data_IF_469324265719
#
_entry.id   IF_469324265719
#
_cell.length_a   1.000
_cell.length_b   1.000
_cell.length_c   1.000
_cell.angle_alpha   90.00
_cell.angle_beta   90.00
_cell.angle_gamma   90.00
#
_symmetry.space_group_name_H-M   'P 1'
#
loop_
_entity.id
_entity.type
_entity.pdbx_description
1 polymer ?
#
# COMPACT_ATOMS: atom_id res chain seq x y z
N UNK A 1 -12.67 -12.24 -22.01
CA UNK A 1 -11.66 -12.09 -23.03
C UNK A 1 -10.31 -12.89 -21.67
N UNK A 2 -9.67 -13.73 -22.40
CA UNK A 2 -8.57 -14.44 -21.82
C UNK A 2 -7.55 -13.20 -21.39
N UNK A 3 -7.13 -13.62 -20.29
CA UNK A 3 -5.74 -12.66 -20.00
C UNK A 3 -4.72 -12.35 -20.91
N UNK A 4 -3.92 -12.99 -22.13
CA UNK A 4 -3.60 -12.91 -23.66
C UNK A 4 -4.12 -11.34 -24.20
N UNK A 5 -5.62 -12.10 -24.61
CA UNK A 5 -6.09 -10.85 -24.93
C UNK A 5 -6.43 -9.14 -24.30
N UNK A 6 -6.78 -9.41 -23.05
CA UNK A 6 -6.62 -8.16 -22.08
C UNK A 6 -5.46 -7.69 -22.03
N UNK A 7 -3.85 -8.36 -22.35
CA UNK A 7 -3.09 -7.41 -22.32
C UNK A 7 -2.53 -7.08 -23.75
N UNK A 8 -3.01 -8.02 -24.76
CA UNK A 8 -3.21 -7.20 -26.03
C UNK A 8 -3.82 -5.96 -26.29
N UNK A 9 -5.09 -6.06 -25.68
CA UNK A 9 -5.53 -4.81 -26.26
C UNK A 9 -5.50 -3.43 -25.29
N UNK A 10 -4.17 -3.92 -24.28
CA UNK A 10 -4.48 -2.72 -23.07
C UNK A 10 -3.06 -1.96 -23.78
N UNK A 11 -2.41 -2.84 -24.03
CA UNK A 11 -0.98 -2.75 -25.18
C UNK A 11 -1.48 -1.41 -26.22
N UNK A 12 -1.94 -2.29 -26.90
CA UNK A 12 -2.41 -1.00 -28.00
C UNK A 12 -3.32 0.02 -27.40
N UNK A 13 -3.95 -0.14 -26.46
CA UNK A 13 -5.03 1.57 -25.96
C UNK A 13 -3.23 2.20 -25.18
N UNK A 14 -2.38 1.87 -24.86
CA UNK A 14 -1.44 2.71 -24.46
C UNK A 14 -0.42 3.07 -24.99
N UNK A 15 -0.26 2.12 -26.97
CA UNK A 15 1.15 2.15 -27.70
C UNK A 15 2.12 1.74 -27.08
N UNK A 16 2.05 0.86 -26.09
CA UNK A 16 2.88 -0.18 -26.21
C UNK A 16 3.76 -1.20 -26.77
N UNK A 17 4.69 -1.51 -27.05
CA UNK A 17 5.24 -2.65 -27.82
C UNK A 17 4.84 -4.01 -26.88
N UNK A 18 5.54 -5.37 -27.61
CA UNK A 18 5.58 -6.55 -27.15
C UNK A 18 6.60 -6.89 -25.84
N UNK A 19 7.58 -5.84 -26.21
CA UNK A 19 8.81 -6.05 -25.01
C UNK A 19 8.54 -4.93 -24.36
N UNK A 20 7.56 -4.41 -23.96
CA UNK A 20 7.61 -3.55 -23.19
C UNK A 20 7.06 -4.68 -21.54
N UNK A 21 7.58 -4.30 -20.35
CA UNK A 21 6.86 -5.20 -19.32
C UNK A 21 6.09 -5.34 -18.95
N UNK A 22 5.02 -6.57 -18.78
CA UNK A 22 3.75 -6.51 -17.55
C UNK A 22 3.68 -7.11 -16.80
N UNK A 23 2.86 -6.22 -15.14
CA UNK A 23 2.73 -6.98 -14.19
C UNK A 23 1.73 -7.01 -13.81
N UNK A 24 0.77 -8.34 -14.00
CA UNK A 24 -0.67 -8.37 -13.73
C UNK A 24 -0.69 -8.45 -12.00
N UNK A 25 -1.66 -8.01 -11.64
CA UNK A 25 -2.02 -7.39 -10.24
C UNK A 25 -3.30 -8.32 -9.87
N UNK A 26 -3.49 -8.62 -8.45
CA UNK A 26 -5.42 -8.95 -8.05
C UNK A 26 -6.22 -7.00 -8.59
N UNK A 27 -7.56 -7.45 -8.90
CA UNK A 27 -7.90 -6.23 -9.12
C UNK A 27 -9.10 -6.46 -7.40
N UNK A 28 -8.77 -5.15 -6.56
CA UNK A 28 -9.64 -5.20 -5.48
C UNK A 28 -11.27 -4.38 -6.38
N UNK A 29 -11.89 -4.73 -6.18
CA UNK A 29 -13.13 -4.60 -6.19
C UNK A 29 -14.16 -3.85 -5.15
N UNK A 30 -13.90 -4.05 -4.03
CA UNK A 30 -14.36 -3.59 -2.76
C UNK A 30 -15.68 -2.14 -3.19
N UNK A 31 -16.20 -2.28 -2.09
CA UNK A 31 -17.81 -1.25 -2.38
C UNK A 31 -17.23 -0.18 -1.41
N UNK A 32 -17.32 0.99 -1.49
CA UNK A 32 -17.14 1.98 -0.65
C UNK A 32 -18.29 2.55 -0.15
N UNK A 33 -18.38 2.13 1.46
CA UNK A 33 -19.52 2.56 2.15
C UNK A 33 -19.19 3.97 3.47
N UNK A 34 -20.10 4.34 4.15
CA UNK A 34 -19.77 5.37 5.19
C UNK A 34 -19.50 4.48 5.98
N UNK A 35 -18.42 4.84 6.88
CA UNK A 35 -17.44 4.05 7.80
C UNK A 35 -18.19 4.47 9.18
N UNK A 36 -18.96 2.93 9.49
CA UNK A 36 -20.05 3.03 10.22
C UNK A 36 -19.31 3.07 11.28
N UNK A 37 -19.85 3.93 12.67
CA UNK A 37 -19.38 4.38 13.98
C UNK A 37 -19.16 3.28 14.73
N UNK A 38 -19.22 1.93 14.64
CA UNK A 38 -18.69 0.31 15.47
C UNK A 38 -17.53 0.56 14.79
N UNK A 39 -16.93 0.54 13.92
CA UNK A 39 -15.57 0.14 13.16
C UNK A 39 -14.76 1.28 13.19
N UNK A 40 -15.22 2.38 14.30
CA UNK A 40 -14.45 3.50 14.30
C UNK A 40 -14.09 2.97 16.09
N UNK A 41 -15.20 2.81 16.53
CA UNK A 41 -14.92 2.34 17.78
C UNK A 41 -13.96 1.34 17.91
N UNK A 42 -14.16 0.05 17.25
CA UNK A 42 -13.47 -1.16 17.31
C UNK A 42 -11.94 -0.69 17.00
N UNK A 43 -11.81 0.07 16.23
CA UNK A 43 -10.56 1.09 15.83
C UNK A 43 -9.36 1.77 16.86
N UNK A 44 -10.49 2.46 17.66
CA UNK A 44 -9.67 3.59 19.10
C UNK A 44 -9.86 2.83 20.17
N UNK A 45 -10.44 1.50 20.01
CA UNK A 45 -9.84 0.57 21.46
C UNK A 45 -8.93 -0.38 21.11
N UNK A 46 -8.44 -0.99 19.57
CA UNK A 46 -7.41 -1.44 19.66
C UNK A 46 -6.38 -0.43 19.42
N UNK A 47 -6.23 0.64 18.67
CA UNK A 47 -5.50 1.81 19.07
C UNK A 47 -5.17 1.83 21.08
N UNK A 48 -6.10 2.24 21.43
CA UNK A 48 -5.50 1.97 23.01
C UNK A 48 -4.52 0.98 23.41
N UNK A 49 -5.52 -0.32 23.08
CA UNK A 49 -4.10 -1.76 24.10
C UNK A 49 -3.11 -1.17 23.41
N UNK A 50 -3.19 -1.07 21.69
CA UNK A 50 -1.40 -1.33 21.45
C UNK A 50 -0.86 0.11 22.23
N UNK A 51 -1.06 0.95 22.69
CA UNK A 51 -0.88 2.12 23.18
C UNK A 51 -0.18 1.84 24.67
N UNK A 52 -1.16 0.92 25.16
CA UNK A 52 -0.82 0.45 26.59
C UNK A 52 -0.20 -0.74 26.52
N UNK A 53 0.09 -1.25 25.42
CA UNK A 53 1.50 -2.71 25.00
C UNK A 53 2.56 -2.06 24.68
N UNK A 54 2.64 -0.89 23.83
CA UNK A 54 3.56 0.05 23.76
C UNK A 54 4.56 0.84 24.94
N UNK A 55 3.78 0.94 26.04
CA UNK A 55 4.42 1.53 27.05
C UNK A 55 5.20 0.06 28.31
N UNK A 56 4.20 -0.70 28.58
CA UNK A 56 4.68 -1.51 29.20
C UNK A 56 6.23 -2.97 28.98
N UNK A 57 6.14 -2.89 28.16
CA UNK A 57 7.29 -3.97 27.52
C UNK A 57 8.66 -3.20 26.59
N UNK A 58 10.10 -3.22 26.91
CA UNK A 58 10.87 -2.81 25.86
C UNK A 58 10.80 -3.28 24.49
N UNK A 59 11.27 -2.18 23.80
CA UNK A 59 11.04 -2.41 22.21
C UNK A 59 11.97 -3.74 22.30
N UNK A 60 11.28 -4.17 21.10
CA UNK A 60 12.50 -5.23 20.55
C UNK A 60 13.28 -4.47 19.40
N UNK A 61 14.54 -4.97 19.20
CA UNK A 61 15.26 -4.18 18.20
C UNK A 61 14.66 -4.73 16.96
N UNK A 62 14.48 -3.19 16.66
CA UNK A 62 14.13 -2.95 15.01
C UNK A 62 14.58 -4.36 14.11
N UNK A 63 13.56 -5.08 13.29
CA UNK A 63 14.06 -5.78 12.42
C UNK A 63 14.98 -5.20 11.38
N UNK A 64 16.12 -4.83 11.14
CA UNK A 64 16.89 -4.74 10.20
C UNK A 64 16.05 -4.13 8.97
N UNK A 65 15.45 -3.14 8.46
CA UNK A 65 14.99 -2.45 7.49
C UNK A 65 15.27 -3.13 6.37
N UNK A 66 14.54 -3.73 5.05
CA UNK A 66 15.25 -4.48 4.08
C UNK A 66 15.59 -3.14 3.18
N UNK A 67 17.09 -2.78 2.59
CA UNK A 67 17.31 -1.55 2.11
C UNK A 67 16.05 -1.17 0.80
N UNK A 68 15.68 -0.28 1.03
CA UNK A 68 15.34 1.10 0.41
C UNK A 68 15.47 0.48 -0.73
N UNK A 69 13.92 0.23 -1.94
CA UNK A 69 14.07 0.23 -3.15
C UNK A 69 14.97 1.36 -3.97
N UNK A 70 15.62 0.90 -5.19
CA UNK A 70 15.97 1.89 -5.33
C UNK A 70 14.83 3.29 -6.33
N UNK A 71 15.13 4.46 -6.32
CA UNK A 71 13.88 5.47 -6.26
C UNK A 71 12.65 5.22 -7.41
N UNK A 72 13.25 5.02 -8.40
CA UNK A 72 12.32 4.05 -9.97
C UNK A 72 11.72 2.98 -9.78
N UNK A 73 12.24 1.95 -8.46
CA UNK A 73 11.40 0.61 -8.56
C UNK A 73 10.29 1.31 -7.27
N UNK A 74 10.99 2.23 -6.05
CA UNK A 74 9.85 2.77 -5.37
C UNK A 74 8.44 3.28 -5.83
N UNK A 75 8.91 4.07 -6.69
CA UNK A 75 7.59 4.25 -8.09
C UNK A 75 6.73 3.72 -8.44
N UNK A 76 7.51 2.56 -9.46
CA UNK A 76 6.78 1.71 -9.83
C UNK A 76 6.13 0.70 -8.99
N UNK A 77 6.58 0.18 -7.45
CA UNK A 77 6.08 -0.28 -6.94
C UNK A 77 4.25 0.76 -6.12
N UNK A 78 4.47 1.92 -6.32
CA UNK A 78 3.35 2.62 -5.61
C UNK A 78 1.95 2.87 -6.96
N UNK A 79 2.87 2.65 -8.40
CA UNK A 79 1.91 3.03 -9.07
C UNK A 79 1.32 1.45 -9.10
N UNK A 80 2.14 0.51 -9.02
CA UNK A 80 1.34 -1.47 -9.01
C UNK A 80 0.26 -0.98 -7.85
N UNK A 81 0.72 -0.78 -6.84
CA UNK A 81 -0.40 -0.95 -5.46
C UNK A 81 -1.59 0.14 -5.53
N UNK A 82 -1.61 0.99 -6.59
CA UNK A 82 -2.50 2.62 -7.53
C UNK A 82 -3.38 1.46 -8.17
N UNK A 83 -2.59 0.51 -9.40
CA UNK A 83 -3.51 -0.09 -9.79
C UNK A 83 -4.12 -0.83 -9.61
N UNK A 84 -3.63 -1.92 -8.67
CA UNK A 84 -4.50 -3.00 -7.92
C UNK A 84 -5.52 -2.49 -6.83
N UNK A 85 -5.45 -1.04 -6.24
CA UNK A 85 -6.44 -0.29 -5.40
C UNK A 85 -6.41 -0.53 -4.05
N UNK A 86 -4.95 -1.15 -3.41
CA UNK A 86 -4.41 -1.67 -2.30
C UNK A 86 -5.29 -3.04 -1.84
N UNK A 87 -5.49 -4.34 -3.26
CA UNK A 87 -5.91 -5.83 -2.30
C UNK A 87 -5.60 -5.99 -0.89
N UNK A 88 -4.41 -6.06 -1.19
CA UNK A 88 -3.31 -6.61 0.52
C UNK A 88 -4.59 -5.41 1.62
N UNK A 89 -4.78 -4.23 1.51
CA UNK A 89 -5.17 -3.32 2.44
C UNK A 89 -6.36 -4.17 3.00
N UNK A 90 -7.32 -5.50 1.98
CA UNK A 90 -8.91 -5.41 2.26
C UNK A 90 -8.64 -6.32 3.82
N UNK A 91 -7.03 -6.82 4.07
CA UNK A 91 -6.91 -7.86 5.61
C UNK A 91 -6.80 -7.13 6.57
N UNK A 92 -6.80 -6.08 6.47
CA UNK A 92 -6.44 -4.70 7.49
C UNK A 92 -7.68 -4.50 8.87
N UNK A 93 -8.59 -4.87 8.31
CA UNK A 93 -9.99 -4.45 9.41
C UNK A 93 -10.05 -3.18 9.94
N UNK A 94 -10.11 -3.35 11.69
CA UNK A 94 -10.27 -2.58 12.49
C UNK A 94 -9.34 -2.36 13.19
N UNK A 95 -7.92 -3.20 12.72
CA UNK A 95 -6.82 -3.39 13.70
C UNK A 95 -5.45 -2.61 12.28
N UNK A 96 -5.85 -1.96 11.45
CA UNK A 96 -5.07 -1.39 10.42
C UNK A 96 -3.71 -1.63 10.63
N UNK A 97 -3.29 -3.07 11.27
CA UNK A 97 -1.91 -3.64 11.66
C UNK A 97 -1.08 -2.45 12.37
N UNK A 98 -1.71 -1.78 12.76
CA UNK A 98 -1.31 -0.91 13.92
C UNK A 98 -0.97 -1.83 15.60
N UNK A 99 0.28 -1.63 15.72
CA UNK A 99 0.53 -2.83 16.99
C UNK A 99 1.32 -1.74 17.83
N UNK A 100 1.67 -2.18 18.81
CA UNK A 100 2.87 -1.92 19.53
C UNK A 100 4.37 -0.92 19.33
N UNK A 101 4.74 -1.99 17.90
CA UNK A 101 6.18 -1.55 17.62
C UNK A 101 5.49 -0.08 16.64
N UNK A 102 4.50 -0.13 15.97
CA UNK A 102 4.52 0.43 14.79
C UNK A 102 3.81 1.91 16.01
N UNK A 103 3.14 1.99 17.43
CA UNK A 103 3.32 2.83 18.35
C UNK A 103 4.92 3.36 18.92
N UNK A 104 5.93 2.40 18.92
CA UNK A 104 6.95 2.92 19.77
C UNK A 104 7.89 3.35 18.82
N UNK A 105 7.75 2.77 17.62
CA UNK A 105 8.23 3.82 16.45
C UNK A 105 8.23 5.37 16.67
N UNK A 106 6.51 4.96 16.42
CA UNK A 106 6.07 6.40 16.11
C UNK A 106 6.65 7.14 17.86
N UNK A 107 6.44 7.03 18.65
CA UNK A 107 6.87 7.39 20.09
C UNK A 107 8.79 7.98 20.04
N UNK A 108 9.50 6.74 19.10
CA UNK A 108 10.79 7.16 18.95
C UNK A 108 11.10 8.07 18.05
N UNK A 109 9.91 8.67 17.11
CA UNK A 109 10.40 9.65 15.92
C UNK A 109 9.62 10.87 16.66
N UNK A 110 9.04 10.70 17.47
CA UNK A 110 8.46 12.06 18.27
C UNK A 110 7.89 11.86 19.66
N UNK A 111 9.21 11.80 20.66
CA UNK A 111 9.44 11.84 21.82
C UNK A 111 8.03 12.28 22.54
N UNK A 112 7.93 13.35 22.22
CA UNK A 112 6.76 14.47 22.81
C UNK A 112 5.34 14.35 22.36
N UNK A 113 4.89 13.22 21.49
CA UNK A 113 4.24 12.80 21.57
C UNK A 113 2.82 12.02 22.52
N UNK A 114 2.10 12.45 23.39
CA UNK A 114 1.42 11.74 24.39
C UNK A 114 0.42 11.31 23.54
N UNK A 115 -0.46 9.96 24.35
CA UNK A 115 -1.51 9.39 24.38
C UNK A 115 -2.30 9.68 23.57
N UNK A 116 -2.50 11.28 24.29
CA UNK A 116 -4.01 11.65 23.70
C UNK A 116 -3.78 12.32 22.09
N UNK A 117 -2.56 12.87 22.60
CA UNK A 117 -2.55 12.88 20.68
C UNK A 117 -2.48 11.96 19.93
N UNK A 118 -1.52 10.73 19.71
CA UNK A 118 -1.75 9.49 19.25
C UNK A 118 -2.77 9.33 18.77
N UNK A 119 -3.72 9.37 19.63
CA UNK A 119 -5.57 8.75 19.27
C UNK A 119 -5.76 9.89 18.59
N UNK A 120 -5.66 11.37 18.92
CA UNK A 120 -6.48 12.31 18.07
C UNK A 120 -5.81 12.32 16.58
N UNK A 121 -4.60 12.09 16.57
CA UNK A 121 -3.98 12.19 15.10
C UNK A 121 -4.46 10.81 14.11
N UNK A 122 -5.01 9.56 14.91
CA UNK A 122 -5.23 8.18 14.06
C UNK A 122 -6.73 8.40 13.63
N UNK A 123 -7.33 9.12 14.66
CA UNK A 123 -8.86 9.72 14.42
C UNK A 123 -8.86 10.60 13.46
N UNK A 124 -8.60 11.61 13.05
CA UNK A 124 -8.54 12.42 12.20
C UNK A 124 -8.24 11.80 10.67
N UNK A 125 -7.25 10.77 10.84
CA UNK A 125 -7.12 10.10 9.55
C UNK A 125 -8.54 9.38 9.45
N UNK A 126 -9.20 9.34 9.87
CA UNK A 126 -10.06 8.12 9.47
C UNK A 126 -10.95 9.05 8.85
N UNK A 127 -11.61 9.07 7.67
CA UNK A 127 -12.35 9.37 6.79
C UNK A 127 -13.74 8.97 6.95
N UNK A 128 -14.70 9.92 6.11
CA UNK A 128 -16.37 9.56 6.67
C UNK A 128 -16.73 8.29 5.58
N UNK A 129 -16.22 7.54 5.16
CA UNK A 129 -16.22 6.38 4.04
C UNK A 129 -15.06 5.92 3.95
N UNK A 130 -14.98 4.65 3.98
CA UNK A 130 -13.73 3.38 3.55
C UNK A 130 -14.48 2.53 2.97
N UNK A 131 -13.60 1.42 2.20
CA UNK A 131 -14.18 0.41 1.97
C UNK A 131 -14.67 -0.82 2.72
N UNK A 132 -15.97 -1.45 2.17
CA UNK A 132 -16.72 -2.42 3.14
C UNK A 132 -15.47 -3.45 3.63
N UNK A 133 -15.78 -3.48 4.82
CA UNK A 133 -14.49 -5.14 4.95
C UNK A 133 -13.31 -4.52 5.07
N UNK A 134 -13.05 -4.07 4.45
CA UNK A 134 -11.11 -3.98 4.18
C UNK A 134 -11.15 -2.80 5.39
N UNK A 135 -9.59 -2.61 5.81
CA UNK A 135 -8.79 -1.32 7.02
C UNK A 135 -9.80 -0.06 6.83
N UNK A 136 -9.44 0.05 8.23
CA UNK A 136 -10.40 1.44 8.04
C UNK A 136 -9.99 2.56 7.58
N UNK A 137 -8.85 2.45 6.96
CA UNK A 137 -7.87 3.84 6.50
C UNK A 137 -7.94 3.60 5.03
N UNK A 138 -9.03 2.62 4.32
CA UNK A 138 -8.44 2.44 3.23
C UNK A 138 -9.81 3.46 2.60
N UNK A 139 -9.55 4.19 1.83
CA UNK A 139 -10.88 5.45 1.30
C UNK A 139 -10.48 5.47 -0.17
N UNK A 140 -11.37 6.11 -0.83
CA UNK A 140 -11.82 6.43 -2.25
C UNK A 140 -10.36 6.05 -3.38
N UNK A 141 -9.26 7.21 -2.63
CA UNK A 141 -8.28 7.57 -2.91
C UNK A 141 -7.02 6.75 -2.72
N UNK A 142 -7.43 5.79 -1.80
CA UNK A 142 -6.37 4.80 -1.35
C UNK A 142 -5.97 5.04 0.07
N UNK A 143 -4.75 4.71 0.71
CA UNK A 143 -4.79 4.89 2.32
C UNK A 143 -4.70 5.91 3.14
N UNK A 144 -5.64 6.48 3.70
CA UNK A 144 -5.70 7.84 4.14
C UNK A 144 -4.94 8.03 5.64
N UNK A 145 -3.71 7.09 5.95
CA UNK A 145 -2.93 7.36 6.46
C UNK A 145 -1.47 7.96 5.76
N UNK A 146 -0.39 9.29 6.20
CA UNK A 146 0.39 9.43 5.67
C UNK A 146 1.80 7.92 6.54
N UNK A 147 3.08 8.08 5.49
CA UNK A 147 3.45 6.73 5.66
C UNK A 147 3.97 6.60 7.43
N UNK A 148 4.27 7.53 8.12
CA UNK A 148 5.06 7.76 9.64
C UNK A 148 3.99 7.23 10.49
N UNK A 149 2.72 7.37 9.91
CA UNK A 149 1.30 6.47 11.14
C UNK A 149 0.90 4.83 10.38
N UNK A 150 1.63 4.90 9.22
CA UNK A 150 1.37 3.12 9.10
C UNK A 150 2.58 2.68 9.65
N UNK A 151 1.75 1.17 9.75
CA UNK A 151 2.33 -0.03 10.36
C UNK A 151 3.79 -0.25 9.30
N UNK A 152 4.89 -0.80 10.21
CA UNK A 152 5.97 -1.29 9.60
C UNK A 152 6.01 -2.00 8.17
N UNK A 153 5.09 -3.02 8.62
CA UNK A 153 4.30 -4.13 7.52
C UNK A 153 3.34 -3.14 6.28
N UNK A 154 2.39 -1.87 6.51
CA UNK A 154 2.67 -1.78 6.00
C UNK A 154 3.02 -0.31 4.89
N UNK A 155 4.32 -0.14 5.70
CA UNK A 155 5.34 0.84 4.98
C UNK A 155 6.39 -0.26 3.86
N UNK A 156 6.47 -1.42 3.70
CA UNK A 156 7.51 -2.68 3.44
C UNK A 156 6.79 -3.67 2.83
N UNK A 157 5.10 -4.09 2.77
CA UNK A 157 4.54 -5.05 2.15
C UNK A 157 5.00 -4.80 0.51
N UNK A 158 5.08 -5.99 -0.06
CA UNK A 158 4.57 -6.09 -1.58
C UNK A 158 3.88 -7.79 -1.62
N UNK A 159 2.83 -7.63 -2.97
CA UNK A 159 2.06 -8.81 -2.60
C UNK A 159 3.32 -9.66 -3.73
N UNK A 160 2.83 -10.98 -3.57
CA UNK A 160 3.83 -11.73 -4.40
C UNK A 160 4.12 -11.76 -5.65
N UNK A 161 3.50 -11.28 -6.80
CA UNK A 161 3.55 -10.73 -8.35
C UNK A 161 4.46 -9.33 -8.56
N UNK A 162 4.36 -8.58 -7.52
CA UNK A 162 5.20 -7.44 -7.02
C UNK A 162 6.80 -7.53 -6.86
N UNK A 163 6.20 -8.86 -5.72
CA UNK A 163 8.22 -8.79 -5.01
C UNK A 163 8.61 -10.30 -6.08
N UNK A 164 8.38 -10.78 -7.16
CA UNK A 164 8.71 -10.98 -8.03
C UNK A 164 9.10 -10.53 -9.26
N UNK A 165 8.68 -9.70 -9.96
CA UNK A 165 8.49 -8.45 -10.84
C UNK A 165 9.78 -7.66 -10.22
N UNK A 166 9.63 -6.94 -9.26
CA UNK A 166 10.88 -6.25 -8.91
C UNK A 166 11.84 -6.71 -8.39
N UNK A 167 12.27 -8.37 -7.98
CA UNK A 167 13.09 -8.65 -7.72
C UNK A 167 13.92 -9.18 -9.50
N UNK A 168 13.08 -9.44 -10.61
CA UNK A 168 13.54 -9.34 -12.02
C UNK A 168 14.21 -8.50 -12.64
N UNK A 169 13.87 -7.12 -11.69
CA UNK A 169 14.08 -5.77 -12.25
C UNK A 169 15.31 -5.42 -11.95
N UNK A 170 16.60 -5.05 -13.00
CA UNK A 170 17.69 -4.53 -11.94
C UNK A 170 17.43 -3.12 -11.76
N UNK A 171 17.07 -2.63 -12.76
CA UNK A 171 16.20 -0.82 -12.57
C UNK A 171 14.97 -0.90 -13.39
N UNK A 172 14.43 0.43 -12.98
CA UNK A 172 13.30 0.38 -13.47
C UNK A 172 13.03 0.82 -14.92
N UNK A 173 12.13 -0.40 -15.22
CA UNK A 173 11.60 -0.15 -17.15
C UNK A 173 11.32 1.11 -17.43
N UNK A 174 11.38 1.37 -18.15
CA UNK A 174 11.27 3.04 -19.17
C UNK A 174 9.52 3.32 -18.74
N UNK A 175 9.08 2.12 -19.63
CA UNK A 175 7.78 2.06 -19.04
C UNK A 175 7.69 0.40 -18.67
N UNK A 176 6.34 0.53 -18.13
CA UNK A 176 5.67 -1.27 -17.68
C UNK A 176 4.07 -0.74 -18.06
N UNK A 177 3.98 -1.93 -18.06
CA UNK A 177 1.97 -1.96 -18.12
C UNK A 177 1.77 -2.54 -16.43
N UNK A 178 0.75 -2.03 -16.02
CA UNK A 178 0.18 -2.22 -14.91
C UNK A 178 -1.10 -2.72 -15.43
N UNK A 179 -1.39 -4.33 -14.94
CA UNK A 179 -2.54 -4.67 -15.74
C UNK A 179 -4.04 -5.37 -13.99
N UNK A 180 -4.42 -4.59 -13.82
CA UNK A 180 -5.52 -5.40 -12.34
C UNK A 180 -6.17 -6.23 -13.08
N UNK A 181 -6.44 -7.81 -12.64
CA UNK A 181 -7.33 -8.41 -13.04
C UNK A 181 -8.08 -9.33 -11.68
N UNK A 182 -9.19 -9.65 -11.84
CA UNK A 182 -9.73 -9.92 -10.61
C UNK A 182 -10.09 -11.74 -11.15
N UNK A 183 -9.40 -12.50 -12.28
CA UNK A 183 -9.98 -13.81 -12.76
C UNK A 183 -10.69 -14.06 -13.49
N UNK A 184 -11.69 -13.01 -14.32
CA UNK A 184 -12.46 -12.81 -15.09
C UNK A 184 -11.89 -12.00 -16.19
N UNK A 185 -11.98 -10.41 -15.67
CA UNK A 185 -11.56 -10.09 -16.68
C UNK A 185 -10.45 -8.82 -15.96
N UNK A 186 -9.81 -8.51 -16.89
CA UNK A 186 -9.47 -6.62 -16.87
C UNK A 186 -10.01 -5.98 -16.13
N UNK A 187 -10.02 -5.01 -15.07
CA UNK A 187 -11.09 -4.08 -14.55
C UNK A 187 -9.91 -2.97 -14.60
N UNK A 188 -8.65 -2.83 -14.72
CA UNK A 188 -8.19 -1.78 -14.98
C UNK A 188 -6.82 -1.91 -15.69
N UNK A 189 -5.90 -0.92 -16.50
CA UNK A 189 -4.84 -1.29 -17.25
C UNK A 189 -4.14 0.44 -16.78
N UNK A 190 -3.26 0.32 -16.50
CA UNK A 190 -2.04 2.00 -16.47
C UNK A 190 -0.68 1.81 -16.73
N UNK A 191 0.14 2.39 -17.24
CA UNK A 191 1.26 2.72 -17.63
C UNK A 191 2.19 3.43 -16.71
N UNK A 192 3.46 2.74 -16.26
CA UNK A 192 4.14 3.54 -15.39
C UNK A 192 5.31 3.95 -16.24
N UNK A 193 6.05 4.93 -16.07
CA UNK A 193 6.97 5.74 -16.83
C UNK A 193 7.50 5.76 -15.99
N UNK A 194 8.59 5.31 -16.18
CA UNK A 194 10.44 5.73 -14.93
C UNK A 194 10.52 7.22 -15.24
N UNK A 195 10.88 7.88 -14.46
CA UNK A 195 11.54 9.12 -14.50
C UNK A 195 12.60 9.36 -15.58
N UNK A 196 12.74 9.80 -16.56
CA UNK A 196 14.37 10.34 -17.50
C UNK A 196 15.64 10.22 -16.36
N UNK A 197 15.32 10.85 -15.20
CA UNK A 197 16.26 11.05 -14.43
C UNK A 197 17.03 9.80 -13.78
N UNK A 198 16.16 9.18 -13.71
CA UNK A 198 16.33 7.09 -13.20
C UNK A 198 16.59 6.65 -14.42
N UNK A 199 17.18 6.73 -15.32
CA UNK A 199 17.25 5.80 -16.74
C UNK A 199 18.53 6.25 -17.25
N UNK A 200 18.89 7.38 -17.20
CA UNK A 200 19.90 8.04 -17.43
C UNK A 200 21.41 8.18 -16.78
N UNK A 201 21.15 8.02 -15.21
CA UNK A 201 22.13 7.61 -13.88
C UNK A 201 23.20 6.09 -14.60
N UNK A 202 22.68 5.53 -15.44
CA UNK A 202 23.18 4.30 -15.64
C UNK A 202 23.84 3.80 -17.21
N UNK A 203 23.96 4.80 -17.96
CA UNK A 203 24.33 4.69 -19.35
C UNK A 203 26.14 5.32 -19.04
#
# INVERSE_FOLDING_TARGET
MSLPEAIHAARRRHGLSTAEPVLVLPAFQGRIVPLAAARRRAFTRHLTEAIADAVGEPAAPPSRPEPPLAAGLTSLAGAACACCRGHCCSRGGEHAYIDADTIRRLRRDEPGLGRAAIIARYRAALGPESYEGSCVFHGPAGCRLGRALRSDLCNTFYCTDLKRFLRDQPAPPPRTLLLAHDGEQARRASVHRADPAHVAQQT
#
